data_IF_685131740404
#
_entry.id   IF_685131740404
#
_cell.length_a   1.000
_cell.length_b   1.000
_cell.length_c   1.000
_cell.angle_alpha   90.00
_cell.angle_beta   90.00
_cell.angle_gamma   90.00
#
_symmetry.space_group_name_H-M   'P 1'
#
loop_
_entity.id
_entity.type
_entity.pdbx_description
1 polymer ?
#
# COMPACT_ATOMS: atom_id res chain seq x y z
N UNK A 1 -37.48 20.86 28.91
CA UNK A 1 -36.41 21.34 27.90
C UNK A 1 -35.91 20.53 26.85
N UNK A 2 -35.87 18.85 26.70
CA UNK A 2 -35.19 18.04 25.77
C UNK A 2 -36.70 18.25 24.65
N UNK A 3 -37.92 18.31 25.16
CA UNK A 3 -39.00 18.36 24.05
C UNK A 3 -39.28 19.18 23.17
N UNK A 4 -38.86 20.78 23.59
CA UNK A 4 -38.87 22.04 22.48
C UNK A 4 -37.89 21.68 21.70
N UNK A 5 -36.41 21.32 22.01
CA UNK A 5 -35.87 21.67 21.02
C UNK A 5 -35.84 19.92 20.14
N UNK A 6 -36.50 19.06 20.28
CA UNK A 6 -36.48 18.21 19.39
C UNK A 6 -38.20 18.65 18.58
N UNK A 7 -38.61 19.49 18.63
CA UNK A 7 -39.44 20.06 17.63
C UNK A 7 -38.75 21.30 16.77
N UNK A 8 -37.82 21.86 17.48
CA UNK A 8 -37.30 22.51 16.85
C UNK A 8 -36.10 21.95 15.63
N UNK A 9 -35.42 21.13 16.10
CA UNK A 9 -34.76 20.59 14.95
C UNK A 9 -35.66 19.30 13.71
N UNK A 10 -36.63 19.02 14.20
CA UNK A 10 -37.48 18.32 13.23
C UNK A 10 -38.36 19.54 12.35
N UNK A 11 -38.50 20.50 12.66
CA UNK A 11 -38.61 21.72 11.81
C UNK A 11 -37.49 22.57 10.41
N UNK A 12 -36.51 22.47 11.35
CA UNK A 12 -35.06 22.24 10.70
C UNK A 12 -35.18 21.63 9.58
N UNK A 13 -34.70 20.17 10.01
CA UNK A 13 -34.53 19.17 8.91
C UNK A 13 -35.52 19.12 7.97
N UNK A 14 -37.00 19.59 8.59
CA UNK A 14 -38.00 19.62 7.03
C UNK A 14 -37.80 20.71 6.38
N UNK A 15 -36.93 21.62 6.72
CA UNK A 15 -36.04 22.52 5.60
C UNK A 15 -35.81 22.04 5.54
N UNK A 16 -34.67 21.29 5.36
CA UNK A 16 -33.30 20.86 4.45
C UNK A 16 -34.01 19.53 3.59
N UNK A 17 -34.96 18.82 3.83
CA UNK A 17 -36.00 17.99 2.94
C UNK A 17 -36.38 18.55 2.09
N UNK A 18 -36.82 19.89 2.09
CA UNK A 18 -37.45 20.98 0.95
C UNK A 18 -36.38 21.51 0.04
N UNK A 19 -35.20 21.34 0.71
CA UNK A 19 -34.04 22.23 -0.06
C UNK A 19 -33.08 21.39 -0.85
N UNK A 20 -33.58 19.75 -0.88
CA UNK A 20 -33.71 18.59 -1.42
C UNK A 20 -32.19 17.60 -1.11
N UNK A 21 -32.58 17.70 0.49
CA UNK A 21 -31.56 16.70 1.06
C UNK A 21 -31.98 15.38 1.57
N UNK A 22 -31.81 14.33 1.10
CA UNK A 22 -32.47 12.98 1.45
C UNK A 22 -31.28 11.81 2.43
N UNK A 23 -32.57 10.83 2.66
CA UNK A 23 -31.84 9.57 3.69
C UNK A 23 -30.22 10.41 4.84
N UNK A 24 -29.35 9.88 4.65
CA UNK A 24 -28.42 9.73 5.18
C UNK A 24 -27.39 10.98 5.30
N UNK A 25 -27.78 12.10 4.13
CA UNK A 25 -27.54 13.84 4.47
C UNK A 25 -28.32 14.02 5.90
N UNK A 26 -29.36 13.45 5.68
CA UNK A 26 -30.32 14.14 6.65
C UNK A 26 -30.12 13.87 8.19
N UNK A 27 -29.62 12.31 8.11
CA UNK A 27 -29.68 11.74 9.79
C UNK A 27 -28.03 12.66 9.89
N UNK A 28 -27.08 12.68 8.93
CA UNK A 28 -25.87 13.75 9.26
C UNK A 28 -26.24 14.85 9.65
N UNK A 29 -27.12 15.90 8.83
CA UNK A 29 -27.48 16.99 9.70
C UNK A 29 -28.30 17.07 11.01
N UNK A 30 -28.80 15.94 10.80
CA UNK A 30 -30.06 15.70 12.52
C UNK A 30 -29.05 15.42 13.32
N UNK A 31 -28.10 14.52 13.31
CA UNK A 31 -26.87 14.09 14.56
C UNK A 31 -26.21 15.77 15.05
N UNK A 32 -25.72 16.01 13.56
CA UNK A 32 -24.99 17.78 13.75
C UNK A 32 -25.70 18.32 14.84
N UNK A 33 -26.80 18.95 14.86
CA UNK A 33 -27.77 19.93 15.44
C UNK A 33 -27.88 19.22 16.32
N UNK A 34 -28.21 18.01 16.61
CA UNK A 34 -28.51 17.26 18.31
C UNK A 34 -27.60 17.44 19.21
N UNK A 35 -26.22 17.46 19.00
CA UNK A 35 -24.92 17.66 19.13
C UNK A 35 -24.60 19.04 19.67
N UNK A 36 -25.19 20.23 18.83
CA UNK A 36 -24.92 21.35 18.88
C UNK A 36 -23.57 21.84 18.28
N UNK A 37 -23.44 21.35 17.04
CA UNK A 37 -22.55 21.11 16.17
C UNK A 37 -22.96 22.08 15.06
N UNK A 38 -21.88 23.22 14.51
CA UNK A 38 -21.99 23.86 13.71
C UNK A 38 -22.74 23.29 12.52
N UNK A 39 -23.50 23.11 11.66
CA UNK A 39 -23.97 22.35 10.72
C UNK A 39 -23.69 22.87 9.51
N UNK A 40 -23.53 24.37 9.54
CA UNK A 40 -23.16 25.12 8.10
C UNK A 40 -22.48 24.48 7.41
N UNK A 41 -20.79 23.69 7.90
CA UNK A 41 -19.69 23.64 7.44
C UNK A 41 -19.80 22.42 6.10
N UNK A 42 -20.76 21.55 6.88
CA UNK A 42 -21.68 20.70 5.16
C UNK A 42 -22.99 20.86 4.95
N UNK A 43 -23.17 21.87 5.19
CA UNK A 43 -24.62 22.38 4.50
C UNK A 43 -24.48 22.84 2.98
N UNK A 44 -24.04 21.83 2.13
CA UNK A 44 -23.98 21.83 0.64
C UNK A 44 -24.81 20.33 0.23
N UNK A 45 -25.71 20.44 -0.32
CA UNK A 45 -26.49 18.93 -0.75
C UNK A 45 -25.17 18.22 -1.96
N UNK A 46 -24.34 18.84 -2.44
CA UNK A 46 -23.63 18.70 -3.49
C UNK A 46 -22.38 17.22 -2.24
N UNK A 47 -22.17 17.51 -1.43
CA UNK A 47 -21.74 16.56 -0.08
C UNK A 47 -22.37 15.49 -0.35
N UNK A 48 -21.53 14.32 -0.66
CA UNK A 48 -22.46 13.12 -0.51
C UNK A 48 -22.66 12.44 1.39
N UNK A 49 -23.81 12.04 1.67
CA UNK A 49 -23.13 11.56 3.14
C UNK A 49 -22.13 10.53 3.69
N UNK A 50 -21.73 10.07 3.01
CA UNK A 50 -20.24 9.81 3.87
C UNK A 50 -18.99 11.12 3.59
N UNK A 51 -18.71 12.29 2.97
CA UNK A 51 -18.33 12.79 3.09
C UNK A 51 -18.70 13.86 4.32
N UNK A 52 -20.02 14.04 4.36
CA UNK A 52 -20.91 14.70 5.59
C UNK A 52 -20.91 13.64 7.16
N UNK A 53 -20.51 12.49 7.03
CA UNK A 53 -20.19 12.25 7.87
C UNK A 53 -18.68 12.00 8.27
N UNK A 54 -17.85 12.25 7.94
CA UNK A 54 -15.99 12.64 7.98
C UNK A 54 -15.95 13.84 8.67
N UNK A 55 -17.06 14.59 7.69
CA UNK A 55 -16.58 16.30 7.94
C UNK A 55 -17.61 16.23 9.88
N UNK A 56 -18.97 15.56 10.37
CA UNK A 56 -19.32 15.12 11.51
C UNK A 56 -18.33 14.81 12.59
N UNK A 57 -17.59 13.87 12.33
CA UNK A 57 -16.70 13.03 12.78
C UNK A 57 -15.49 13.88 13.15
N UNK A 58 -15.25 14.91 12.05
CA UNK A 58 -14.07 15.51 12.81
C UNK A 58 -14.93 16.56 13.86
N UNK A 59 -15.97 17.28 13.53
CA UNK A 59 -16.36 18.09 14.68
C UNK A 59 -16.05 17.15 15.52
N UNK A 60 -17.07 16.10 16.03
CA UNK A 60 -17.22 15.36 17.30
C UNK A 60 -15.80 15.25 18.26
N UNK A 61 -14.83 14.86 17.33
CA UNK A 61 -13.42 14.75 17.93
C UNK A 61 -12.95 16.67 18.20
N UNK A 62 -13.39 17.95 17.63
CA UNK A 62 -12.55 19.11 17.82
C UNK A 62 -11.78 18.76 16.69
N UNK A 63 -11.58 18.82 15.92
CA UNK A 63 -10.52 18.30 14.76
C UNK A 63 -11.09 19.72 13.69
N UNK A 64 -9.95 20.54 13.89
CA UNK A 64 -10.35 21.58 12.32
C UNK A 64 -10.74 20.42 11.19
N UNK A 65 -11.79 20.92 11.10
CA UNK A 65 -12.72 20.38 9.50
C UNK A 65 -12.39 21.29 8.30
N UNK A 66 -12.11 22.58 8.41
CA UNK A 66 -12.11 23.70 7.41
C UNK A 66 -11.00 22.85 6.16
N UNK A 67 -9.93 22.32 6.45
CA UNK A 67 -9.06 21.49 5.64
C UNK A 67 -9.25 20.71 5.03
N UNK A 68 -10.61 19.97 5.14
CA UNK A 68 -10.78 18.72 4.49
C UNK A 68 -12.70 19.30 4.02
N UNK A 69 -13.48 20.12 4.60
CA UNK A 69 -14.97 19.87 4.33
C UNK A 69 -15.12 20.85 2.93
N UNK A 70 -14.06 20.57 1.78
CA UNK A 70 -14.42 20.51 0.28
C UNK A 70 -14.73 19.49 -0.71
N UNK A 71 -15.57 19.95 -1.50
CA UNK A 71 -16.37 19.20 -2.91
C UNK A 71 -15.19 18.36 -3.27
N UNK A 72 -14.09 18.93 -3.82
CA UNK A 72 -13.17 18.14 -4.48
C UNK A 72 -12.38 16.91 -3.54
N UNK A 73 -12.34 16.86 -2.08
CA UNK A 73 -11.98 15.41 -1.72
C UNK A 73 -12.87 14.58 -1.37
N UNK A 74 -12.85 13.25 -2.11
CA UNK A 74 -13.46 11.96 -1.38
C UNK A 74 -13.71 11.92 0.07
N UNK A 75 -14.61 11.02 0.07
CA UNK A 75 -14.88 10.95 1.51
C UNK A 75 -13.45 10.11 2.10
N UNK A 76 -12.96 9.24 1.52
CA UNK A 76 -11.41 8.50 1.78
C UNK A 76 -10.68 8.91 2.22
N UNK A 77 -10.08 10.02 1.60
CA UNK A 77 -9.40 11.50 1.78
C UNK A 77 -9.30 12.28 2.90
N UNK A 78 -10.60 13.00 2.77
CA UNK A 78 -11.43 13.57 3.68
C UNK A 78 -10.84 12.38 5.21
N UNK A 79 -11.48 11.49 5.39
CA UNK A 79 -10.98 10.22 6.03
C UNK A 79 -9.57 10.27 6.96
N UNK A 80 -8.74 10.49 5.79
CA UNK A 80 -7.32 10.15 5.99
C UNK A 80 -6.43 11.36 6.46
N UNK A 81 -6.91 12.25 5.79
CA UNK A 81 -6.74 14.09 6.44
C UNK A 81 -7.36 14.22 7.67
N UNK A 82 -8.41 13.75 8.40
CA UNK A 82 -8.72 13.75 9.52
C UNK A 82 -7.94 12.47 10.49
N UNK A 83 -7.75 11.62 10.00
CA UNK A 83 -7.02 11.17 10.72
C UNK A 83 -5.53 12.02 11.26
N UNK A 84 -4.83 12.51 9.95
CA UNK A 84 -3.91 12.95 10.14
C UNK A 84 -3.69 14.39 11.59
N UNK A 85 -4.54 14.56 11.16
CA UNK A 85 -5.05 16.11 12.24
C UNK A 85 -4.99 15.18 13.94
N UNK A 86 -5.80 14.28 13.98
CA UNK A 86 -6.07 13.71 14.82
C UNK A 86 -4.61 12.74 15.75
N UNK A 87 -3.64 12.85 14.77
CA UNK A 87 -2.59 12.04 15.20
C UNK A 87 -1.62 13.69 15.33
N UNK A 88 -2.02 14.27 15.06
CA UNK A 88 -1.11 15.54 15.37
C UNK A 88 -0.22 15.90 14.77
N UNK A 89 -0.58 15.64 13.34
CA UNK A 89 -0.31 16.31 12.01
C UNK A 89 -0.03 17.25 11.95
N UNK A 90 1.29 18.52 11.80
CA UNK A 90 1.12 19.67 11.92
C UNK A 90 0.32 20.49 10.42
N UNK A 91 -0.29 21.31 10.90
CA UNK A 91 -1.32 21.90 9.47
C UNK A 91 -0.60 22.53 7.81
N UNK A 92 0.54 22.79 8.35
CA UNK A 92 1.02 23.71 7.14
C UNK A 92 1.76 22.50 6.74
N UNK A 93 2.54 21.35 7.20
CA UNK A 93 2.76 19.91 6.25
C UNK A 93 1.43 19.51 5.30
N UNK A 94 1.01 19.29 6.25
CA UNK A 94 -0.31 18.80 5.80
C UNK A 94 -1.34 19.42 4.39
N UNK A 95 -0.81 20.36 4.21
CA UNK A 95 -2.14 21.57 3.55
C UNK A 95 -1.14 21.69 2.29
N UNK A 96 0.58 21.69 2.42
CA UNK A 96 1.77 21.58 1.33
C UNK A 96 1.61 20.29 0.93
N UNK A 97 1.23 18.91 1.23
CA UNK A 97 0.80 17.77 0.00
C UNK A 97 -0.21 18.31 -0.35
N UNK A 98 -1.33 18.42 -0.08
CA UNK A 98 -2.92 18.28 -0.01
C UNK A 98 -2.89 19.41 -1.50
N UNK A 99 -1.73 20.38 -1.36
CA UNK A 99 -2.01 21.49 -2.53
C UNK A 99 -1.14 20.84 -4.06
N UNK A 100 -1.16 19.89 -3.84
CA UNK A 100 0.56 19.72 -4.70
C UNK A 100 -0.48 19.12 -6.03
N UNK A 101 -0.71 19.23 -7.31
CA UNK A 101 -1.68 18.59 -8.12
C UNK A 101 -1.03 17.49 -8.65
N UNK A 102 0.23 16.94 -8.51
CA UNK A 102 1.29 15.70 -9.23
C UNK A 102 0.52 14.59 -8.38
N UNK A 103 -0.04 14.82 -7.38
CA UNK A 103 -0.23 13.58 -6.28
C UNK A 103 -1.95 13.18 -6.86
N UNK A 104 -2.07 11.85 -7.05
CA UNK A 104 -3.42 11.38 -6.53
C UNK A 104 -3.65 11.05 -5.49
N UNK A 105 -4.75 10.95 -4.85
CA UNK A 105 -5.35 10.76 -3.74
C UNK A 105 -5.28 9.09 -3.35
N UNK A 106 -4.86 8.20 -3.96
CA UNK A 106 -3.79 6.97 -3.35
C UNK A 106 -2.43 7.39 -2.85
N UNK A 107 -1.61 8.37 -3.58
CA UNK A 107 -0.27 8.63 -3.42
C UNK A 107 -0.23 9.77 -2.12
N UNK A 108 -1.36 10.44 -1.46
CA UNK A 108 -1.49 11.25 -0.78
C UNK A 108 -1.59 10.53 0.48
N UNK A 109 -2.69 9.62 0.32
CA UNK A 109 -3.11 8.31 1.14
C UNK A 109 -1.42 8.05 2.00
N UNK A 110 -0.80 7.58 1.24
CA UNK A 110 0.62 6.87 2.18
C UNK A 110 1.21 7.80 2.57
N UNK A 111 1.59 9.42 1.78
CA UNK A 111 2.12 10.37 2.37
C UNK A 111 1.56 10.38 3.41
N UNK A 112 -0.09 10.59 4.30
CA UNK A 112 -0.54 10.84 4.99
C UNK A 112 -0.62 9.66 6.29
N UNK A 113 -0.46 8.53 5.83
CA UNK A 113 -0.51 7.72 6.58
C UNK A 113 1.43 7.44 7.21
N UNK A 114 2.18 8.09 6.56
CA UNK A 114 3.22 7.81 6.80
C UNK A 114 3.73 9.32 7.53
N UNK A 115 3.09 10.27 7.40
CA UNK A 115 2.98 11.62 8.41
C UNK A 115 2.26 11.15 9.80
N UNK A 116 1.46 10.22 9.79
CA UNK A 116 0.92 9.98 11.27
C UNK A 116 1.71 8.80 12.01
N UNK A 117 2.39 7.90 11.64
CA UNK A 117 3.61 7.63 11.80
C UNK A 117 5.09 8.10 11.72
N UNK A 118 5.32 9.13 11.95
CA UNK A 118 6.48 10.17 12.23
C UNK A 118 7.43 9.75 11.12
N UNK A 119 6.86 8.99 10.40
CA UNK A 119 8.23 8.91 8.85
C UNK A 119 8.77 9.88 8.39
N UNK A 120 10.32 10.25 7.84
CA UNK A 120 10.61 10.76 7.24
C UNK A 120 9.91 10.76 5.48
N UNK A 121 8.58 11.16 4.96
CA UNK A 121 8.03 11.32 3.68
C UNK A 121 8.76 11.93 2.70
N UNK A 122 9.96 12.59 3.06
CA UNK A 122 10.79 12.56 1.60
C UNK A 122 11.17 11.58 1.54
N UNK A 123 11.61 10.53 1.83
CA UNK A 123 12.33 9.77 0.96
C UNK A 123 10.93 8.83 0.12
N UNK A 124 10.01 8.62 -0.37
CA UNK A 124 8.72 7.94 -0.68
C UNK A 124 8.04 8.96 -1.35
N UNK A 125 8.02 10.55 -1.28
CA UNK A 125 7.41 11.65 -1.68
C UNK A 125 7.21 12.14 -2.79
N UNK A 126 7.41 10.44 -3.98
CA UNK A 126 8.08 11.01 -5.43
C UNK A 126 6.66 10.78 -6.14
N UNK A 127 5.76 11.53 -6.61
CA UNK A 127 4.91 11.10 -7.63
C UNK A 127 5.04 10.39 -8.87
N UNK A 128 6.12 9.70 -9.48
CA UNK A 128 6.80 9.14 -10.07
C UNK A 128 6.67 7.62 -9.69
N UNK A 129 6.18 7.60 -8.45
CA UNK A 129 6.06 5.87 -7.99
C UNK A 129 5.12 6.03 -7.61
N UNK A 130 4.21 4.77 -7.93
CA UNK A 130 2.28 4.50 -7.62
C UNK A 130 2.48 4.40 -6.32
N UNK A 131 0.96 4.70 -6.06
CA UNK A 131 0.75 4.34 -3.95
C UNK A 131 1.02 3.15 -3.76
N UNK A 132 1.26 1.94 -4.60
CA UNK A 132 1.20 0.52 -3.76
C UNK A 132 3.07 0.26 -3.97
N UNK A 133 3.83 1.17 -4.66
CA UNK A 133 5.24 1.43 -4.50
C UNK A 133 5.49 2.39 -3.60
N UNK A 134 5.18 3.34 -3.04
CA UNK A 134 4.62 3.97 -1.58
C UNK A 134 4.63 3.42 -0.50
N UNK A 135 3.66 2.49 -0.86
CA UNK A 135 2.99 1.62 0.49
C UNK A 135 4.23 0.67 0.84
N UNK A 136 4.93 0.19 -0.07
CA UNK A 136 6.51 -0.88 0.23
C UNK A 136 7.67 -0.33 0.64
N UNK A 137 7.67 1.21 0.33
CA UNK A 137 8.56 2.33 0.84
C UNK A 137 8.28 2.11 2.22
N UNK A 138 7.03 2.83 2.56
CA UNK A 138 6.35 3.20 3.95
C UNK A 138 6.83 2.56 4.74
N UNK A 139 6.28 0.75 4.43
CA UNK A 139 6.29 0.03 4.97
C UNK A 139 7.96 -0.79 5.81
N UNK A 140 8.47 -0.55 4.22
CA UNK A 140 10.26 -0.57 5.07
C UNK A 140 10.80 0.16 6.07
N UNK A 141 10.39 1.61 5.98
CA UNK A 141 10.24 2.47 7.09
C UNK A 141 9.82 2.18 8.26
N UNK A 142 9.19 1.76 8.71
CA UNK A 142 8.16 1.16 9.55
C UNK A 142 9.18 -0.12 10.10
N UNK A 143 9.34 -0.77 9.52
CA UNK A 143 10.10 -1.72 9.98
C UNK A 143 11.54 -1.72 9.93
N UNK A 144 12.22 -0.25 9.88
CA UNK A 144 13.44 -0.01 10.10
C UNK A 144 14.25 -0.75 9.13
N UNK A 145 14.02 -1.10 7.89
CA UNK A 145 15.13 -1.75 6.58
C UNK A 145 15.84 -0.12 6.18
N UNK A 146 16.94 -0.80 5.62
CA UNK A 146 17.43 -0.03 4.52
C UNK A 146 16.56 0.01 3.46
N UNK A 147 15.73 0.81 3.00
CA UNK A 147 15.15 1.44 2.04
C UNK A 147 15.89 1.96 0.41
N UNK A 148 17.30 2.09 0.30
CA UNK A 148 17.88 2.67 -0.30
C UNK A 148 18.32 1.96 -1.96
N UNK A 149 17.85 0.71 -1.52
CA UNK A 149 17.58 -0.75 -2.39
C UNK A 149 16.63 -0.66 -3.34
N UNK A 150 16.05 0.25 -3.13
CA UNK A 150 14.69 -0.34 -3.70
C UNK A 150 13.93 1.05 -3.91
N UNK A 151 14.46 2.35 -3.29
CA UNK A 151 13.71 3.67 -3.87
C UNK A 151 14.11 3.82 -4.96
N UNK A 152 13.75 3.59 -6.07
CA UNK A 152 13.57 3.86 -7.62
C UNK A 152 12.73 3.95 -8.29
N UNK A 153 12.34 4.80 -9.54
CA UNK A 153 11.08 4.79 -10.25
C UNK A 153 11.38 3.78 -11.37
N UNK A 154 12.19 2.89 -11.32
CA UNK A 154 12.44 2.10 -12.48
C UNK A 154 11.76 0.32 -11.92
N UNK A 155 11.48 0.54 -10.54
CA UNK A 155 10.73 -0.72 -9.79
C UNK A 155 9.62 -0.47 -10.26
N UNK A 156 8.96 -1.65 -10.29
CA UNK A 156 7.21 -1.84 -10.42
C UNK A 156 7.25 -1.97 -8.71
N UNK A 157 5.72 -1.93 -7.91
CA UNK A 157 5.97 -2.38 -6.33
C UNK A 157 5.89 -3.48 -6.22
N UNK A 158 5.82 -4.76 -7.08
CA UNK A 158 5.81 -5.91 -6.65
C UNK A 158 7.54 -6.25 -6.53
N UNK A 159 8.10 -6.00 -7.39
CA UNK A 159 9.40 -5.74 -7.13
C UNK A 159 9.88 -4.97 -6.33
N UNK A 160 9.68 -4.54 -6.25
CA UNK A 160 9.74 -3.03 -4.39
C UNK A 160 9.57 -4.22 -3.58
N UNK A 161 8.16 -5.07 -3.22
CA UNK A 161 7.71 -6.28 -2.15
C UNK A 161 8.80 -7.06 -2.23
N UNK A 162 9.24 -8.18 -3.18
CA UNK A 162 10.30 -9.04 -3.19
C UNK A 162 11.79 -8.37 -2.47
N UNK A 163 12.46 -6.99 -2.31
CA UNK A 163 13.29 -6.44 -2.14
C UNK A 163 13.01 -6.19 -0.76
N UNK A 164 12.26 -5.78 -0.43
CA UNK A 164 11.48 -5.25 0.70
C UNK A 164 11.61 -6.72 1.51
N UNK A 165 10.70 -7.52 1.54
CA UNK A 165 10.82 -8.96 1.99
C UNK A 165 12.35 -9.59 2.26
N UNK A 166 12.98 -9.69 0.94
CA UNK A 166 14.43 -9.82 1.82
C UNK A 166 14.97 -9.21 2.65
N UNK A 167 14.82 -8.00 2.98
CA UNK A 167 15.83 -6.51 3.62
C UNK A 167 14.69 -7.10 5.10
N UNK A 168 14.11 -7.28 5.23
CA UNK A 168 12.94 -8.05 6.36
C UNK A 168 13.28 -9.33 6.90
N UNK A 169 13.80 -10.13 6.39
CA UNK A 169 14.33 -11.33 6.64
C UNK A 169 15.67 -11.47 6.63
N UNK A 170 16.57 -10.36 6.38
CA UNK A 170 18.12 -10.34 6.61
C UNK A 170 18.65 -10.82 5.90
N UNK A 171 18.40 -10.81 4.46
CA UNK A 171 19.30 -11.13 3.03
C UNK A 171 19.84 -9.94 2.60
N UNK A 172 20.98 -10.54 2.21
CA UNK A 172 21.63 -10.02 1.28
C UNK A 172 20.90 -9.75 -0.27
N UNK A 173 19.90 -8.89 -0.20
CA UNK A 173 19.21 -8.40 -2.00
C UNK A 173 19.82 -8.13 -3.03
N UNK A 174 21.60 -7.55 -2.81
CA UNK A 174 22.29 -6.80 -4.35
C UNK A 174 22.55 -7.57 -5.07
N UNK A 175 22.04 -9.46 -5.09
CA UNK A 175 22.17 -10.26 -6.45
C UNK A 175 20.91 -9.91 -7.42
N UNK A 176 19.76 -9.54 -6.81
CA UNK A 176 18.25 -9.15 -7.16
C UNK A 176 17.67 -8.30 -7.06
N UNK A 177 18.15 -7.18 -6.64
CA UNK A 177 17.59 -5.90 -6.20
C UNK A 177 17.98 -5.04 -7.84
N UNK A 178 17.73 -5.30 -8.83
CA UNK A 178 18.03 -5.54 -10.32
C UNK A 178 16.63 -5.17 -11.08
N UNK A 179 16.21 -4.15 -11.52
CA UNK A 179 15.04 -3.99 -12.37
C UNK A 179 14.80 -4.55 -13.74
N UNK A 180 16.27 -5.56 -13.91
CA UNK A 180 16.16 -6.74 -14.94
C UNK A 180 15.94 -7.90 -14.50
N UNK A 181 15.01 -7.76 -13.66
CA UNK A 181 14.60 -9.20 -12.89
C UNK A 181 13.42 -8.83 -12.87
N UNK A 182 11.96 -9.66 -13.31
CA UNK A 182 10.68 -9.46 -12.51
C UNK A 182 10.53 -9.84 -11.34
N UNK A 183 9.58 -9.37 -11.10
CA UNK A 183 9.06 -9.80 -8.92
C UNK A 183 9.07 -10.89 -8.96
N UNK A 184 8.34 -11.95 -10.07
CA UNK A 184 8.41 -13.38 -10.17
C UNK A 184 9.69 -14.18 -9.84
N UNK A 185 11.20 -13.56 -10.61
CA UNK A 185 12.07 -14.68 -10.43
C UNK A 185 12.63 -13.54 -9.08
N UNK A 186 13.07 -12.50 -8.82
CA UNK A 186 12.84 -12.18 -7.41
C UNK A 186 12.44 -12.86 -6.14
N UNK A 187 11.45 -13.26 -6.52
CA UNK A 187 11.01 -14.02 -5.64
C UNK A 187 11.29 -15.51 -5.35
N UNK A 188 11.99 -16.11 -6.39
CA UNK A 188 12.81 -17.55 -6.65
C UNK A 188 14.30 -17.28 -5.49
N UNK A 189 14.75 -15.88 -6.28
CA UNK A 189 16.19 -16.08 -5.90
C UNK A 189 16.16 -15.29 -4.23
N UNK A 190 15.09 -14.79 -3.84
CA UNK A 190 14.58 -14.54 -2.09
C UNK A 190 14.28 -16.30 -1.38
N UNK A 191 13.48 -16.82 -2.03
CA UNK A 191 13.60 -17.60 -1.46
C UNK A 191 14.57 -18.82 -2.01
N UNK A 192 15.77 -18.61 -2.63
CA UNK A 192 16.70 -19.15 -2.49
C UNK A 192 17.50 -18.95 -0.92
N UNK A 193 17.36 -17.60 -1.21
CA UNK A 193 18.87 -16.81 0.11
C UNK A 193 18.24 -17.70 1.58
N UNK A 194 16.92 -17.51 1.51
CA UNK A 194 16.16 -17.39 2.38
C UNK A 194 16.54 -19.13 3.33
N UNK A 195 16.78 -20.19 2.44
CA UNK A 195 17.25 -21.52 2.39
C UNK A 195 18.58 -21.48 2.67
N UNK A 196 19.52 -20.54 1.84
CA UNK A 196 20.84 -20.83 2.17
C UNK A 196 21.44 -21.23 1.05
N UNK A 197 20.49 -21.18 0.09
CA UNK A 197 21.02 -21.59 -1.37
C UNK A 197 22.12 -20.87 -2.42
N UNK A 198 23.11 -21.05 -2.70
CA UNK A 198 23.94 -20.55 -3.85
C UNK A 198 23.17 -19.89 -5.35
N UNK A 199 21.99 -18.84 -4.66
CA UNK A 199 21.61 -18.15 -5.86
C UNK A 199 22.60 -17.80 -7.12
N UNK A 200 23.47 -17.47 -7.43
CA UNK A 200 24.56 -16.66 -7.63
C UNK A 200 24.68 -17.92 -9.39
N UNK A 201 24.24 -19.15 -8.67
CA UNK A 201 24.12 -20.65 -10.09
C UNK A 201 23.32 -19.96 -11.12
N UNK A 202 21.94 -19.70 -10.52
CA UNK A 202 20.78 -19.31 -11.41
C UNK A 202 20.18 -17.45 -11.29
N UNK A 203 20.41 -16.98 -10.55
CA UNK A 203 20.10 -15.61 -10.94
C UNK A 203 20.46 -14.80 -12.66
N UNK A 204 19.73 -15.67 -13.15
CA UNK A 204 20.72 -15.17 -14.60
C UNK A 204 19.11 -15.27 -15.32
N UNK A 205 18.82 -13.98 -16.15
CA UNK A 205 17.34 -13.11 -16.40
C UNK A 205 16.83 -13.70 -17.39
N UNK A 206 17.73 -14.75 -18.37
CA UNK A 206 17.58 -15.21 -19.17
C UNK A 206 16.24 -16.67 -19.00
N UNK A 207 16.48 -16.99 -17.91
CA UNK A 207 15.58 -18.32 -16.80
C UNK A 207 14.23 -17.38 -16.81
N UNK A 208 13.38 -18.15 -16.67
CA UNK A 208 11.80 -17.86 -16.21
C UNK A 208 11.86 -18.46 -15.16
N UNK A 209 10.82 -17.78 -14.27
CA UNK A 209 10.66 -18.00 -12.60
C UNK A 209 10.07 -19.07 -12.46
N UNK A 210 10.07 -20.20 -13.66
CA UNK A 210 9.63 -21.94 -13.21
C UNK A 210 10.63 -22.37 -13.81
N UNK A 211 11.78 -21.74 -14.71
CA UNK A 211 13.00 -22.62 -14.84
C UNK A 211 14.13 -22.40 -13.53
N UNK A 212 13.80 -20.99 -12.81
CA UNK A 212 14.72 -20.41 -11.53
C UNK A 212 14.14 -21.57 -10.72
N UNK A 213 13.03 -21.58 -10.27
CA UNK A 213 12.29 -22.91 -9.45
C UNK A 213 13.02 -24.35 -9.42
N UNK A 214 13.22 -24.52 -10.61
CA UNK A 214 13.77 -26.04 -10.93
C UNK A 214 15.10 -26.48 -10.59
N UNK A 215 15.79 -25.00 -10.91
CA UNK A 215 17.20 -24.73 -10.22
C UNK A 215 17.61 -25.14 -9.07
N UNK A 216 16.84 -24.13 -8.43
CA UNK A 216 16.37 -24.27 -6.81
C UNK A 216 16.20 -25.59 -6.08
N UNK A 217 14.62 -26.36 -6.12
CA UNK A 217 14.54 -27.21 -5.97
C UNK A 217 15.51 -28.26 -6.27
N UNK A 218 16.41 -28.59 -6.69
CA UNK A 218 17.57 -29.31 -7.42
C UNK A 218 18.89 -29.40 -6.50
N UNK A 219 19.00 -27.57 -6.83
CA UNK A 219 19.97 -27.47 -5.85
C UNK A 219 19.57 -26.95 -4.05
N UNK A 220 18.59 -27.40 -3.54
CA UNK A 220 17.81 -27.51 -2.11
C UNK A 220 18.27 -28.87 -2.00
N UNK A 221 17.94 -29.98 -2.86
CA UNK A 221 18.03 -31.41 -2.46
C UNK A 221 19.57 -31.43 -2.55
N UNK A 222 20.58 -30.77 -3.06
CA UNK A 222 21.91 -31.36 -3.36
C UNK A 222 22.36 -31.58 -4.30
N UNK A 223 21.59 -31.20 -5.36
CA UNK A 223 21.84 -32.05 -6.58
C UNK A 223 22.35 -31.47 -7.68
N UNK A 224 23.40 -31.23 -8.39
CA UNK A 224 24.42 -30.84 -9.65
C UNK A 224 23.17 -30.35 -10.40
N UNK A 225 23.31 -28.79 -10.93
CA UNK A 225 22.37 -28.11 -11.88
C UNK A 225 23.36 -27.54 -13.35
N UNK A 226 24.07 -27.78 -13.51
CA UNK A 226 24.72 -28.14 -14.38
C UNK A 226 24.10 -28.00 -15.83
N UNK A 227 23.29 -29.50 -16.36
CA UNK A 227 22.39 -29.92 -17.13
C UNK A 227 21.23 -28.69 -17.05
N UNK A 228 20.79 -28.18 -15.98
CA UNK A 228 19.52 -27.49 -15.88
C UNK A 228 20.08 -26.07 -16.64
N UNK A 229 20.92 -25.94 -16.33
CA UNK A 229 21.93 -24.28 -16.90
C UNK A 229 22.20 -24.17 -18.23
N UNK A 230 22.37 -25.06 -18.95
CA UNK A 230 22.84 -25.44 -20.25
C UNK A 230 21.68 -24.36 -21.14
N UNK A 231 22.48 -23.52 -22.08
CA UNK A 231 21.76 -22.48 -23.08
C UNK A 231 21.28 -23.17 -24.25
N UNK A 232 19.71 -23.11 -24.34
CA UNK A 232 19.16 -23.23 -25.79
C UNK A 232 17.83 -24.00 -25.16
N UNK A 233 17.83 -24.71 -23.92
CA UNK A 233 17.11 -25.72 -23.42
C UNK A 233 15.39 -25.17 -23.29
N UNK A 234 14.55 -25.94 -23.60
CA UNK A 234 13.20 -25.83 -23.71
C UNK A 234 12.62 -25.63 -22.54
N UNK A 235 11.52 -25.21 -22.58
CA UNK A 235 10.84 -25.41 -21.07
C UNK A 235 10.59 -27.12 -20.93
N UNK A 236 10.22 -27.62 -21.65
CA UNK A 236 9.91 -29.30 -21.49
C UNK A 236 11.30 -30.08 -21.43
N UNK A 237 11.98 -29.60 -21.86
CA UNK A 237 13.38 -30.05 -21.73
C UNK A 237 14.10 -29.75 -20.40
N UNK A 238 14.63 -28.98 -19.93
CA UNK A 238 14.25 -28.92 -18.64
C UNK A 238 13.76 -29.19 -17.44
N UNK A 239 12.50 -29.16 -18.01
CA UNK A 239 11.67 -30.28 -16.94
C UNK A 239 11.71 -31.41 -16.94
N UNK A 240 12.09 -32.05 -17.97
CA UNK A 240 11.98 -34.04 -18.17
C UNK A 240 13.56 -33.65 -17.19
N UNK A 241 14.78 -32.89 -17.45
CA UNK A 241 16.07 -33.07 -16.53
C UNK A 241 15.75 -32.74 -15.31
N UNK A 242 14.97 -32.18 -14.90
CA UNK A 242 14.63 -31.92 -13.35
C UNK A 242 14.03 -32.92 -13.17
N UNK A 243 12.77 -33.59 -13.77
CA UNK A 243 12.41 -34.62 -12.96
C UNK A 243 13.09 -35.83 -12.73
N UNK A 244 13.64 -36.23 -14.39
CA UNK A 244 14.73 -37.40 -13.83
C UNK A 244 16.06 -37.06 -12.74
N UNK A 245 16.37 -35.90 -12.71
CA UNK A 245 17.58 -35.56 -11.17
C UNK A 245 17.00 -35.89 -9.90
N UNK A 246 15.57 -35.39 -9.87
CA UNK A 246 14.81 -35.91 -8.66
C UNK A 246 14.37 -37.01 -7.96
N UNK A 247 13.93 -37.74 -9.38
CA UNK A 247 13.30 -39.66 -8.91
C UNK A 247 15.22 -40.50 -8.46
N UNK A 248 15.85 -39.93 -9.99
CA UNK A 248 17.18 -40.42 -9.28
C UNK A 248 17.66 -40.39 -7.74
N UNK A 249 17.96 -38.96 -7.57
CA UNK A 249 17.89 -38.66 -5.99
C UNK A 249 16.77 -39.41 -5.30
N UNK A 250 16.08 -39.20 -4.99
CA UNK A 250 14.96 -40.26 -4.15
C UNK A 250 15.73 -41.34 -3.88
N UNK A 251 15.55 -42.14 -5.37
CA UNK A 251 16.30 -43.77 -5.38
C UNK A 251 17.45 -44.12 -4.69
N UNK A 252 18.78 -43.34 -4.85
CA UNK A 252 19.67 -43.22 -4.05
C UNK A 252 19.68 -43.21 -2.13
N UNK A 253 18.59 -42.55 -2.05
CA UNK A 253 18.06 -42.58 -0.47
C UNK A 253 17.67 -43.46 0.34
N UNK A 254 16.79 -44.31 -0.52
CA UNK A 254 16.35 -45.62 -0.01
C UNK A 254 16.65 -46.81 -0.31
N UNK A 255 18.14 -46.77 -0.74
CA UNK A 255 19.15 -47.94 -0.66
C UNK A 255 20.50 -47.45 0.20
#
# INVERSE_FOLDING_TARGET
MKLSNNLSIDNIINSYKRRGYYGQQLDAIRQGLERGFDVSVYDDKRFDHEQMYEILTGLKYNIDVSIYADLKYSFMLMKYIRQALSHGVDHDNLVAYLEQPQYNEYQLNQILMGLCDDLDTSKFDSYKIDSRGMNEIRRGLENGVDITSYVDETFDHNQMLEIRKGLESGLDVSIYANNKFNSLQMCQLRLGLAKGIDVSKYALTRLSNTEMQFVRDALEKGIKVDLLLKEGLRYDEMKNIHNKLISNKARKVLV
#
